data_IF_672648184600
#
_entry.id   IF_672648184600
#
_cell.length_a   1.000
_cell.length_b   1.000
_cell.length_c   1.000
_cell.angle_alpha   90.00
_cell.angle_beta   90.00
_cell.angle_gamma   90.00
#
_symmetry.space_group_name_H-M   'P 1'
#
loop_
_entity.id
_entity.type
_entity.pdbx_description
1 polymer ?
#
# COMPACT_ATOMS: atom_id res chain seq x y z
N UNK A 1 14.33 32.69 54.70
CA UNK A 1 15.06 31.37 53.71
C UNK A 1 16.11 30.84 54.43
N UNK A 2 16.02 29.58 54.77
CA UNK A 2 17.31 28.77 55.74
C UNK A 2 18.42 28.91 54.60
N UNK A 3 19.66 29.06 55.12
CA UNK A 3 21.02 29.52 54.69
C UNK A 3 21.22 28.77 53.84
N UNK A 4 21.15 29.56 52.74
CA UNK A 4 22.00 28.94 51.43
C UNK A 4 23.14 29.25 51.59
N UNK A 5 24.10 27.66 51.52
CA UNK A 5 25.79 28.06 51.33
C UNK A 5 26.41 28.22 50.61
N UNK A 6 27.07 29.15 50.42
CA UNK A 6 27.92 29.62 49.04
C UNK A 6 29.42 29.44 49.17
N UNK A 7 29.49 28.15 48.39
CA UNK A 7 30.94 27.76 48.34
C UNK A 7 31.87 27.86 46.67
N UNK A 8 32.81 27.91 46.53
CA UNK A 8 33.37 27.64 45.33
C UNK A 8 33.27 26.15 45.17
N UNK A 9 32.48 25.76 43.83
CA UNK A 9 32.61 24.70 43.31
C UNK A 9 34.36 24.25 43.12
N UNK A 10 35.05 23.46 43.59
CA UNK A 10 36.06 22.92 43.11
C UNK A 10 35.95 21.53 43.43
N UNK A 11 36.64 20.96 42.01
CA UNK A 11 36.83 19.28 42.33
C UNK A 11 36.77 18.78 44.11
N UNK A 12 37.96 19.00 44.44
CA UNK A 12 38.41 19.00 46.27
C UNK A 12 36.91 19.04 46.77
N UNK A 13 36.24 20.63 46.51
CA UNK A 13 35.20 21.07 47.76
C UNK A 13 33.89 19.67 47.27
N UNK A 14 33.55 18.92 45.85
CA UNK A 14 33.05 18.04 45.66
C UNK A 14 32.91 17.23 46.22
N UNK A 15 34.48 16.93 45.68
CA UNK A 15 34.72 15.13 46.77
C UNK A 15 33.91 14.81 47.97
N UNK A 16 34.60 16.47 49.33
CA UNK A 16 34.26 16.54 50.27
C UNK A 16 32.79 16.85 50.73
N UNK A 17 32.04 17.32 49.52
CA UNK A 17 30.92 17.36 50.17
C UNK A 17 30.01 16.02 49.12
N UNK A 18 30.95 14.90 48.66
CA UNK A 18 30.26 13.96 48.34
C UNK A 18 30.49 13.14 49.19
N UNK A 19 31.19 13.05 50.28
CA UNK A 19 31.52 12.07 51.46
C UNK A 19 30.92 12.50 52.42
N UNK A 20 30.22 13.60 52.77
CA UNK A 20 29.57 14.90 54.07
C UNK A 20 28.46 15.24 53.55
N UNK A 21 27.40 14.83 52.41
CA UNK A 21 26.23 15.45 52.06
C UNK A 21 25.35 16.42 52.84
N UNK A 22 25.80 17.54 52.10
CA UNK A 22 24.80 18.90 53.43
C UNK A 22 23.51 18.26 53.24
N UNK A 23 23.08 18.87 54.14
CA UNK A 23 21.39 19.26 54.66
C UNK A 23 20.43 19.96 53.13
N UNK A 24 21.27 20.89 52.91
CA UNK A 24 20.83 21.76 51.95
C UNK A 24 21.70 21.58 50.50
N UNK A 25 21.01 22.81 49.52
CA UNK A 25 21.51 23.01 48.59
C UNK A 25 22.96 23.92 48.56
N UNK A 26 24.36 23.72 48.12
CA UNK A 26 25.28 24.24 47.69
C UNK A 26 25.29 25.13 46.79
N UNK A 27 25.68 26.47 46.69
CA UNK A 27 25.55 27.35 45.62
C UNK A 27 26.97 27.89 45.13
N UNK A 28 27.33 27.76 43.97
CA UNK A 28 28.73 28.20 43.87
C UNK A 28 28.86 29.47 43.24
N UNK A 29 30.10 30.24 43.91
CA UNK A 29 30.51 31.81 43.76
C UNK A 29 30.72 32.00 42.30
N UNK A 30 31.34 31.00 41.35
CA UNK A 30 31.77 32.11 40.61
C UNK A 30 30.59 31.77 38.85
N UNK A 31 29.54 30.94 39.46
CA UNK A 31 27.96 31.32 38.04
C UNK A 31 26.79 31.04 38.90
N UNK A 32 26.30 32.02 39.39
CA UNK A 32 25.05 32.50 39.86
C UNK A 32 24.08 31.25 39.41
N UNK A 33 23.52 31.23 40.85
CA UNK A 33 22.37 29.92 39.92
C UNK A 33 22.68 28.66 40.16
N UNK A 34 23.71 28.24 39.86
CA UNK A 34 24.63 27.00 40.09
C UNK A 34 24.47 27.14 41.03
N UNK A 35 24.32 25.63 41.06
CA UNK A 35 24.32 24.60 42.53
C UNK A 35 24.32 23.33 42.87
N UNK A 36 24.77 22.85 43.83
CA UNK A 36 24.58 21.33 43.76
C UNK A 36 23.79 20.84 44.53
N UNK A 37 22.68 19.66 44.53
CA UNK A 37 22.00 19.73 45.31
C UNK A 37 22.27 18.25 45.62
N UNK A 38 22.25 17.41 47.35
CA UNK A 38 22.46 16.19 47.22
C UNK A 38 21.62 15.96 47.35
N UNK A 39 21.34 13.92 47.10
CA UNK A 39 20.14 13.33 46.81
C UNK A 39 20.39 11.92 47.99
N UNK A 40 19.80 11.02 47.84
CA UNK A 40 19.96 10.02 48.34
C UNK A 40 21.17 8.55 46.87
N UNK A 41 21.09 9.38 45.94
CA UNK A 41 21.99 8.86 45.21
C UNK A 41 23.62 9.85 44.79
N UNK A 42 23.58 10.48 45.64
CA UNK A 42 25.14 11.32 45.33
C UNK A 42 24.47 13.30 45.00
N UNK A 43 25.27 13.33 44.52
CA UNK A 43 25.09 14.60 44.31
C UNK A 43 25.14 15.63 42.98
N UNK A 44 24.01 16.16 42.45
CA UNK A 44 23.47 16.38 41.02
C UNK A 44 23.30 18.00 40.74
N UNK A 45 23.93 18.55 39.79
CA UNK A 45 24.55 19.71 39.42
C UNK A 45 23.31 20.27 38.97
N UNK A 46 22.54 21.29 39.35
CA UNK A 46 21.16 22.29 38.80
C UNK A 46 21.50 23.61 38.71
N UNK A 47 21.07 23.75 37.66
CA UNK A 47 20.49 25.54 37.62
C UNK A 47 19.42 26.32 37.76
N UNK A 48 19.41 27.45 39.03
CA UNK A 48 18.35 28.03 39.19
C UNK A 48 18.56 29.17 37.92
N UNK A 49 17.59 29.71 37.00
CA UNK A 49 17.54 30.51 36.25
C UNK A 49 15.84 30.95 36.26
N UNK A 50 15.84 32.51 35.92
CA UNK A 50 14.46 33.45 35.38
C UNK A 50 14.58 33.68 34.11
N UNK A 51 13.16 32.87 33.45
CA UNK A 51 12.83 33.29 31.99
C UNK A 51 13.17 34.99 32.13
N UNK A 52 12.35 35.49 31.07
CA UNK A 52 12.24 36.84 30.56
C UNK A 52 10.64 37.32 30.93
N UNK A 53 9.85 35.72 31.18
CA UNK A 53 8.37 36.22 31.35
C UNK A 53 8.32 35.87 33.11
N UNK A 54 9.78 36.10 34.20
CA UNK A 54 9.23 36.27 35.14
C UNK A 54 9.30 34.75 35.83
N UNK A 55 9.00 33.54 35.01
CA UNK A 55 8.92 32.48 35.51
C UNK A 55 10.83 31.66 36.22
N UNK A 56 10.69 31.41 37.43
CA UNK A 56 11.91 30.72 37.86
C UNK A 56 11.48 29.42 37.77
N UNK A 57 12.52 28.48 37.12
CA UNK A 57 12.77 27.38 36.67
C UNK A 57 14.37 26.54 37.06
N UNK A 58 14.42 25.60 37.32
CA UNK A 58 15.45 24.42 37.25
C UNK A 58 15.91 23.49 36.44
N UNK A 59 17.31 23.44 35.80
CA UNK A 59 17.68 22.77 34.95
C UNK A 59 18.29 21.36 35.77
N UNK A 60 18.29 20.71 35.57
CA UNK A 60 19.17 19.65 36.14
C UNK A 60 20.08 19.16 34.71
N UNK A 61 21.79 19.46 35.18
CA UNK A 61 22.61 19.20 34.00
C UNK A 61 23.06 17.80 34.19
N UNK A 62 23.76 17.42 35.56
CA UNK A 62 23.75 16.13 35.27
C UNK A 62 24.35 15.56 36.90
N UNK A 63 24.67 14.53 37.51
CA UNK A 63 25.11 13.44 38.25
C UNK A 63 27.31 14.22 38.18
N UNK A 64 27.00 14.39 39.61
CA UNK A 64 28.24 14.41 40.02
C UNK A 64 29.06 13.01 40.05
N UNK A 65 29.93 12.69 38.98
CA UNK A 65 30.80 11.38 38.87
C UNK A 65 30.82 11.39 37.44
N UNK A 66 29.33 11.71 36.82
CA UNK A 66 29.56 11.10 35.47
C UNK A 66 29.69 12.60 34.00
N UNK A 67 29.66 13.53 34.87
CA UNK A 67 29.98 14.83 34.58
C UNK A 67 30.71 15.49 35.52
N UNK A 68 32.32 15.99 35.11
CA UNK A 68 32.91 17.04 35.67
C UNK A 68 32.75 18.37 36.07
N UNK A 69 32.66 18.79 37.29
CA UNK A 69 32.61 20.64 37.89
C UNK A 69 32.72 21.43 36.76
N UNK A 70 34.04 20.87 35.88
CA UNK A 70 34.17 21.87 34.89
C UNK A 70 33.18 21.93 33.87
N UNK A 71 32.69 20.68 33.59
CA UNK A 71 32.09 20.97 32.28
C UNK A 71 30.07 20.81 32.50
N UNK A 72 29.86 20.70 33.82
CA UNK A 72 28.94 21.15 34.49
C UNK A 72 28.63 22.79 34.58
N UNK A 73 29.62 23.39 34.86
CA UNK A 73 29.64 24.58 34.80
C UNK A 73 30.00 25.52 33.18
N UNK A 74 30.77 24.65 32.19
CA UNK A 74 30.16 25.53 31.00
C UNK A 74 28.72 24.92 29.95
N UNK A 75 28.36 23.78 30.38
CA UNK A 75 27.18 23.93 30.33
C UNK A 75 26.11 24.71 31.03
N UNK A 76 26.10 24.92 32.11
CA UNK A 76 25.52 25.93 33.37
C UNK A 76 25.46 27.31 32.77
N UNK A 77 26.76 27.38 31.75
CA UNK A 77 26.99 29.10 31.42
C UNK A 77 26.66 29.04 29.86
N UNK A 78 26.17 27.44 29.07
CA UNK A 78 25.25 27.67 27.90
C UNK A 78 24.70 27.56 27.78
N UNK A 79 23.84 27.13 28.71
CA UNK A 79 21.75 27.51 29.39
C UNK A 79 21.70 28.39 29.60
N UNK A 80 22.16 29.30 30.59
CA UNK A 80 22.63 30.55 30.89
C UNK A 80 22.46 31.71 29.41
N UNK A 81 22.89 31.47 28.48
CA UNK A 81 22.92 32.54 27.49
C UNK A 81 22.16 31.96 26.78
N UNK A 82 21.34 31.10 26.50
CA UNK A 82 19.67 30.65 26.24
C UNK A 82 19.19 31.72 26.70
N UNK A 83 19.13 31.72 27.61
CA UNK A 83 18.46 32.57 28.75
C UNK A 83 18.40 33.81 28.58
N UNK A 84 19.36 34.12 28.48
CA UNK A 84 20.22 35.82 28.08
C UNK A 84 19.30 36.29 26.36
N UNK A 85 19.35 35.31 25.93
CA UNK A 85 18.75 35.81 24.15
C UNK A 85 17.14 35.53 24.71
N UNK A 86 16.46 34.59 25.59
CA UNK A 86 15.29 34.83 25.57
C UNK A 86 14.35 33.54 26.01
N UNK A 87 15.20 32.55 25.28
CA UNK A 87 14.77 31.74 25.24
C UNK A 87 14.93 30.13 26.57
N UNK A 88 13.72 29.55 26.77
CA UNK A 88 14.02 28.65 28.13
C UNK A 88 14.68 27.12 28.10
N UNK A 89 15.50 26.42 28.15
CA UNK A 89 16.14 25.69 27.89
C UNK A 89 15.65 24.60 28.76
N UNK A 90 14.76 24.47 29.38
CA UNK A 90 13.64 23.64 29.58
C UNK A 90 12.66 23.21 28.89
N UNK A 91 12.14 24.33 29.09
CA UNK A 91 10.85 24.22 27.39
C UNK A 91 11.51 23.66 26.37
N UNK A 92 12.26 23.62 26.07
CA UNK A 92 12.83 22.92 24.85
C UNK A 92 13.18 21.39 25.16
N UNK A 93 13.72 21.04 26.16
CA UNK A 93 13.75 19.39 26.77
C UNK A 93 12.15 19.22 26.84
N UNK A 94 11.61 19.26 27.52
CA UNK A 94 9.97 19.37 27.67
C UNK A 94 9.82 18.91 26.04
N UNK A 95 9.72 19.65 25.19
CA UNK A 95 8.78 20.03 23.95
C UNK A 95 9.50 18.66 23.75
N UNK A 96 11.07 18.35 23.33
CA UNK A 96 11.42 17.25 22.80
C UNK A 96 10.90 15.72 23.23
N UNK A 97 10.77 15.98 24.43
CA UNK A 97 10.41 14.56 25.36
C UNK A 97 8.72 14.34 24.86
N UNK A 98 7.66 15.34 24.99
CA UNK A 98 6.83 15.57 24.22
C UNK A 98 6.65 15.52 22.80
N UNK A 99 7.75 14.78 22.08
CA UNK A 99 7.67 15.28 20.88
C UNK A 99 8.13 13.42 20.49
N UNK A 100 8.69 13.00 21.57
CA UNK A 100 9.07 11.78 21.75
C UNK A 100 8.17 10.70 22.14
N UNK A 101 7.31 11.27 22.97
CA UNK A 101 6.03 10.14 23.74
C UNK A 101 4.98 10.22 22.59
N UNK A 102 4.93 11.77 21.90
CA UNK A 102 4.43 11.17 20.74
C UNK A 102 4.26 10.61 19.77
N UNK A 103 5.46 10.68 19.17
CA UNK A 103 6.11 9.69 18.22
C UNK A 103 6.16 8.04 18.58
N UNK A 104 5.98 8.17 19.78
CA UNK A 104 6.23 6.66 20.65
C UNK A 104 4.77 6.18 20.53
N UNK A 105 3.83 6.98 20.59
CA UNK A 105 2.40 6.47 20.02
C UNK A 105 1.63 6.55 18.54
N UNK A 106 2.53 6.83 18.08
CA UNK A 106 2.33 6.74 16.81
C UNK A 106 2.63 5.49 15.79
N UNK A 107 1.85 4.83 15.78
CA UNK A 107 2.30 2.84 15.88
C UNK A 107 1.98 2.81 14.17
N UNK A 108 2.98 2.15 13.25
CA UNK A 108 2.19 1.65 11.83
C UNK A 108 0.81 1.62 11.97
N UNK A 109 0.20 0.68 12.97
CA UNK A 109 -1.15 0.23 12.91
C UNK A 109 -2.28 1.28 12.88
N UNK A 110 -1.74 2.27 13.79
CA UNK A 110 -2.28 3.47 14.21
C UNK A 110 -2.49 4.85 13.08
N UNK A 111 -1.66 4.73 12.41
CA UNK A 111 -0.98 5.27 11.27
C UNK A 111 -2.00 4.99 9.95
N UNK A 112 -1.54 3.42 9.86
CA UNK A 112 -2.48 2.94 8.68
C UNK A 112 -4.00 3.09 8.39
N UNK A 113 -4.31 2.78 9.84
CA UNK A 113 -5.55 3.10 10.28
C UNK A 113 -6.59 4.36 9.86
N UNK A 114 -5.52 5.60 10.30
CA UNK A 114 -5.90 6.76 10.53
C UNK A 114 -5.90 7.21 9.00
N UNK A 115 -4.55 8.19 9.49
CA UNK A 115 -4.45 8.96 8.03
C UNK A 115 -4.22 8.49 7.18
N UNK A 116 -3.52 7.52 7.15
CA UNK A 116 -3.23 7.04 5.46
C UNK A 116 -4.14 6.25 4.51
N UNK A 117 -5.22 5.81 5.48
CA UNK A 117 -6.33 5.56 5.42
C UNK A 117 -7.14 6.03 4.04
N UNK A 118 -7.18 7.75 4.69
CA UNK A 118 -7.85 8.66 3.97
C UNK A 118 -7.36 8.70 2.44
N UNK A 119 -5.68 9.01 2.25
CA UNK A 119 -5.26 9.18 1.33
C UNK A 119 -5.37 7.98 -0.15
N UNK A 120 -5.18 6.70 0.55
CA UNK A 120 -5.37 5.63 0.38
C UNK A 120 -6.49 5.55 -0.55
N UNK A 121 -8.03 5.73 0.14
CA UNK A 121 -9.26 5.90 -0.47
C UNK A 121 -9.51 6.59 -1.75
N UNK A 122 -8.65 7.33 -1.96
CA UNK A 122 -8.75 8.56 -3.13
C UNK A 122 -8.08 7.74 -4.35
N UNK A 123 -7.06 6.29 -3.96
CA UNK A 123 -6.61 5.52 -5.22
C UNK A 123 -7.45 4.11 -5.12
N UNK A 124 -7.61 4.06 -6.81
CA UNK A 124 -8.39 2.77 -7.58
C UNK A 124 -8.12 1.44 -6.51
N UNK A 125 -6.19 1.13 -6.40
CA UNK A 125 -5.65 0.27 -5.78
C UNK A 125 -5.71 0.31 -4.16
N UNK A 126 -6.65 1.56 -3.53
CA UNK A 126 -6.04 1.60 -2.48
C UNK A 126 -5.78 0.76 -1.25
N UNK A 127 -7.15 -0.05 -1.28
CA UNK A 127 -8.02 -0.96 0.05
C UNK A 127 -6.67 -2.27 -0.59
N UNK A 128 -6.23 -2.59 -1.61
CA UNK A 128 -5.64 -3.85 -1.97
C UNK A 128 -4.33 -3.56 -0.91
N UNK A 129 -3.84 -2.04 -0.95
CA UNK A 129 -2.82 -1.76 -1.10
C UNK A 129 -2.65 -1.79 0.70
N UNK A 130 -3.54 -1.16 1.52
CA UNK A 130 -3.89 -1.14 3.11
C UNK A 130 -3.62 -2.77 3.52
N UNK A 131 -4.25 -3.27 3.16
CA UNK A 131 -4.48 -4.87 3.10
C UNK A 131 -2.87 -5.82 2.96
N UNK A 132 -2.85 -5.38 1.96
CA UNK A 132 -1.17 -6.03 1.96
C UNK A 132 -0.01 -5.20 2.55
N UNK A 133 -0.19 -4.30 3.01
CA UNK A 133 0.79 -4.09 4.39
C UNK A 133 0.45 -4.52 5.83
N UNK A 134 -1.05 -5.07 5.99
CA UNK A 134 -1.35 -5.32 7.22
C UNK A 134 -1.30 -6.79 7.46
N UNK A 135 -1.28 -7.34 6.02
CA UNK A 135 -0.78 -8.82 6.20
C UNK A 135 0.91 -9.31 6.04
N UNK A 136 1.35 -8.34 5.63
CA UNK A 136 3.27 -8.39 5.41
C UNK A 136 3.56 -7.90 6.68
N UNK A 137 2.79 -6.86 7.06
CA UNK A 137 3.73 -6.75 8.49
C UNK A 137 2.86 -6.75 9.45
N UNK A 138 1.87 -7.51 10.13
CA UNK A 138 1.17 -8.19 11.15
C UNK A 138 1.91 -7.75 12.50
N UNK A 139 2.93 -7.92 12.51
CA UNK A 139 3.96 -8.33 13.56
C UNK A 139 4.29 -6.54 13.96
N UNK A 140 3.85 -5.63 12.81
CA UNK A 140 5.44 -4.64 13.07
C UNK A 140 4.08 -3.30 13.72
N UNK A 141 2.72 -3.92 13.40
CA UNK A 141 1.40 -2.74 13.45
C UNK A 141 1.46 -2.28 15.03
N UNK A 142 1.88 -2.98 15.75
CA UNK A 142 2.25 -2.39 17.47
C UNK A 142 3.20 -1.18 17.38
N UNK A 143 4.34 -1.47 16.46
CA UNK A 143 5.38 -0.98 16.64
C UNK A 143 5.28 0.53 16.41
N UNK A 144 6.06 1.19 17.14
CA UNK A 144 6.63 2.74 16.85
C UNK A 144 7.34 3.24 15.43
N UNK A 145 6.26 4.07 14.55
CA UNK A 145 7.21 3.86 13.09
C UNK A 145 8.67 4.47 13.03
N UNK A 146 9.13 4.83 13.59
CA UNK A 146 10.42 5.46 14.10
C UNK A 146 11.45 4.46 14.77
N UNK A 147 10.59 3.16 15.55
CA UNK A 147 11.53 2.36 15.66
C UNK A 147 12.05 1.17 14.85
N UNK A 148 11.30 1.03 13.35
CA UNK A 148 11.53 -0.24 12.33
C UNK A 148 12.54 -0.07 12.07
N UNK A 149 13.89 -0.74 11.96
CA UNK A 149 15.25 -0.76 11.77
C UNK A 149 15.66 -1.12 10.27
N UNK A 150 17.01 -1.36 9.94
CA UNK A 150 17.29 -2.20 8.79
C UNK A 150 17.22 -3.75 9.09
N UNK A 151 17.81 -3.93 10.25
CA UNK A 151 17.70 -5.42 10.95
C UNK A 151 16.48 -5.96 11.19
N UNK A 152 15.23 -5.09 11.53
CA UNK A 152 13.85 -5.55 10.90
C UNK A 152 13.51 -6.18 10.06
N UNK A 153 14.28 -5.16 8.89
CA UNK A 153 13.87 -5.92 7.43
C UNK A 153 14.19 -6.75 7.08
N UNK A 154 15.67 -7.09 7.30
CA UNK A 154 16.63 -8.25 7.13
C UNK A 154 15.71 -9.34 7.73
N UNK A 155 15.05 -9.83 8.92
CA UNK A 155 14.74 -10.58 9.59
C UNK A 155 13.87 -10.84 9.20
N UNK A 156 12.60 -9.59 8.46
CA UNK A 156 11.20 -10.09 7.97
C UNK A 156 11.92 -10.51 6.75
N UNK A 157 12.71 -10.01 6.27
CA UNK A 157 13.12 -10.67 4.52
C UNK A 157 12.93 -12.14 4.88
N UNK A 158 14.47 -13.05 5.62
CA UNK A 158 14.42 -14.28 6.06
C UNK A 158 13.54 -15.19 6.40
N UNK A 159 12.42 -14.79 7.42
CA UNK A 159 11.07 -14.74 7.61
C UNK A 159 10.30 -15.49 6.22
N UNK A 160 10.20 -14.25 5.22
CA UNK A 160 9.45 -14.71 4.11
C UNK A 160 9.64 -15.59 3.17
N UNK A 161 11.39 -15.63 3.11
CA UNK A 161 12.03 -16.42 2.17
C UNK A 161 11.74 -17.92 2.98
N UNK A 162 11.89 -17.80 4.02
CA UNK A 162 11.42 -19.12 4.71
C UNK A 162 10.18 -20.57 4.26
N UNK A 163 8.92 -18.96 4.11
CA UNK A 163 7.70 -19.13 3.81
C UNK A 163 7.85 -19.39 2.39
N UNK A 164 8.62 -19.52 1.44
CA UNK A 164 8.38 -19.80 0.21
C UNK A 164 7.86 -18.28 -0.67
N UNK A 165 8.22 -17.54 0.25
CA UNK A 165 7.54 -16.25 -0.90
C UNK A 165 8.41 -15.84 -2.13
N UNK A 166 7.89 -15.36 -2.86
CA UNK A 166 8.64 -15.02 -4.25
C UNK A 166 9.42 -13.26 -3.61
N UNK A 167 10.64 -13.78 -4.12
CA UNK A 167 11.39 -11.91 -3.63
C UNK A 167 10.67 -10.75 -4.42
N UNK A 168 9.97 -10.74 -5.55
CA UNK A 168 9.26 -9.63 -6.54
C UNK A 168 7.67 -9.62 -5.59
N UNK A 169 7.59 -10.39 -4.78
CA UNK A 169 5.93 -9.86 -3.94
C UNK A 169 6.73 -9.37 -2.66
N UNK A 170 7.48 -9.92 -2.01
CA UNK A 170 8.52 -9.15 -0.67
C UNK A 170 9.09 -7.73 -1.14
N UNK A 171 9.65 -7.76 -2.61
CA UNK A 171 9.97 -6.48 -2.67
C UNK A 171 8.96 -5.41 -3.33
N UNK A 172 7.54 -5.63 -3.69
CA UNK A 172 6.47 -5.31 -3.45
C UNK A 172 5.83 -4.76 -1.98
N UNK A 173 5.62 -5.55 -1.39
CA UNK A 173 5.34 -5.38 0.32
C UNK A 173 6.29 -4.15 1.11
N UNK A 174 7.88 -4.07 0.55
CA UNK A 174 8.42 -3.32 1.34
C UNK A 174 8.15 -1.80 0.88
N UNK A 175 8.29 -1.95 -0.86
CA UNK A 175 8.07 -0.80 -1.56
C UNK A 175 6.62 -0.04 -0.74
N UNK A 176 5.52 -0.54 -0.74
CA UNK A 176 4.16 -0.35 -0.12
C UNK A 176 4.25 0.21 1.25
N UNK A 177 5.16 -0.53 2.19
CA UNK A 177 5.55 0.17 3.11
C UNK A 177 6.25 1.29 3.23
N UNK A 178 7.54 1.42 2.44
CA UNK A 178 8.40 2.30 2.58
C UNK A 178 7.60 4.05 2.07
N UNK A 179 6.46 3.55 0.96
CA UNK A 179 5.36 4.83 0.39
C UNK A 179 4.87 5.28 1.83
N UNK A 180 3.90 4.19 2.73
CA UNK A 180 3.36 4.93 3.86
C UNK A 180 4.04 5.62 4.88
N UNK A 181 5.86 5.09 5.09
CA UNK A 181 6.44 5.54 6.05
C UNK A 181 6.81 7.49 5.03
N UNK A 182 7.40 7.01 3.62
CA UNK A 182 7.48 8.21 3.26
C UNK A 182 6.47 9.31 3.30
N UNK A 183 5.03 8.93 3.14
CA UNK A 183 3.46 9.71 3.52
C UNK A 183 3.36 10.24 5.15
N UNK A 184 4.15 9.33 6.28
CA UNK A 184 4.01 9.52 7.15
C UNK A 184 5.28 10.89 7.44
N UNK A 185 6.59 10.72 7.15
CA UNK A 185 7.84 11.42 7.16
C UNK A 185 7.36 13.27 6.41
N UNK A 186 6.84 12.79 5.04
CA UNK A 186 6.05 14.39 4.53
C UNK A 186 4.90 14.86 5.43
N UNK A 187 4.41 14.43 6.36
CA UNK A 187 3.18 15.16 6.68
C UNK A 187 3.70 15.32 8.41
N UNK A 188 4.54 15.11 9.11
CA UNK A 188 5.88 15.43 10.16
C UNK A 188 5.78 14.49 11.18
N UNK A 189 4.75 13.65 10.80
CA UNK A 189 4.46 12.54 11.74
C UNK A 189 5.27 12.11 12.40
N UNK A 190 6.83 11.69 11.75
CA UNK A 190 7.60 11.32 11.74
C UNK A 190 8.85 12.16 11.20
N UNK A 191 9.89 12.36 11.78
CA UNK A 191 11.28 13.52 11.65
C UNK A 191 11.60 12.89 10.39
N UNK A 192 11.84 11.59 9.99
CA UNK A 192 12.32 11.23 8.56
C UNK A 192 12.09 9.33 8.16
N UNK A 193 12.00 8.88 7.18
CA UNK A 193 11.60 7.40 6.81
C UNK A 193 12.90 7.07 7.06
N UNK A 194 12.45 5.52 7.95
CA UNK A 194 13.78 4.98 8.53
C UNK A 194 14.20 4.05 7.62
N UNK A 195 13.16 3.61 6.52
CA UNK A 195 13.82 2.57 5.32
C UNK A 195 14.21 3.57 4.77
N UNK A 196 14.42 4.61 4.26
CA UNK A 196 15.04 5.55 3.38
C UNK A 196 16.09 4.61 2.57
N UNK A 197 15.94 4.55 1.48
CA UNK A 197 17.12 3.71 0.45
C UNK A 197 17.80 1.95 0.92
N UNK A 198 16.74 1.44 1.73
CA UNK A 198 16.99 0.03 2.51
C UNK A 198 16.13 -0.79 1.22
N UNK A 199 16.91 -1.57 0.62
CA UNK A 199 16.51 -2.65 -0.45
C UNK A 199 17.48 -3.86 0.18
N UNK A 200 15.89 -4.52 -0.29
CA UNK A 200 16.62 -6.68 -0.26
C UNK A 200 17.37 -6.94 -0.98
N UNK A 201 18.01 -8.14 -0.31
CA UNK A 201 19.31 -8.47 -0.86
C UNK A 201 18.37 -9.51 -2.10
N UNK A 202 19.07 -9.90 -3.19
CA UNK A 202 18.23 -10.79 -3.98
C UNK A 202 18.96 -12.41 -3.81
N UNK A 203 18.28 -13.10 -3.46
CA UNK A 203 19.15 -14.11 -3.13
C UNK A 203 19.52 -15.03 -4.21
N UNK A 204 20.68 -15.32 -4.17
CA UNK A 204 21.71 -16.00 -5.44
C UNK A 204 20.48 -16.64 -6.17
N UNK A 205 20.48 -16.64 -7.43
CA UNK A 205 19.92 -17.82 -8.09
C UNK A 205 20.90 -18.57 -8.84
N UNK A 206 20.01 -19.62 -8.75
CA UNK A 206 21.10 -20.82 -9.38
C UNK A 206 20.65 -20.46 -10.81
N UNK A 207 21.36 -21.01 -11.80
CA UNK A 207 21.72 -20.79 -13.34
C UNK A 207 19.99 -21.44 -14.20
N UNK A 208 19.57 -22.61 -13.46
CA UNK A 208 18.19 -23.50 -13.78
C UNK A 208 17.00 -22.40 -13.29
N UNK A 209 17.08 -21.48 -12.12
CA UNK A 209 16.15 -20.73 -12.00
C UNK A 209 16.18 -19.19 -12.74
N UNK A 210 17.36 -18.63 -13.55
CA UNK A 210 17.55 -18.14 -14.28
C UNK A 210 17.14 -18.23 -15.43
N UNK A 211 17.21 -19.50 -15.78
CA UNK A 211 16.51 -20.34 -17.43
C UNK A 211 15.12 -20.03 -17.40
N UNK A 212 14.68 -20.59 -16.09
CA UNK A 212 12.81 -20.69 -15.57
C UNK A 212 12.56 -19.56 -15.73
N UNK A 213 12.97 -18.21 -14.99
CA UNK A 213 12.21 -16.78 -14.78
C UNK A 213 12.52 -15.95 -16.32
N UNK A 214 13.45 -16.38 -17.55
CA UNK A 214 13.65 -15.69 -18.70
C UNK A 214 12.45 -16.47 -19.73
N UNK A 215 12.34 -18.04 -19.70
CA UNK A 215 11.27 -18.29 -20.54
C UNK A 215 9.84 -18.51 -19.94
N UNK A 216 9.28 -17.60 -18.59
CA UNK A 216 8.15 -17.37 -17.80
C UNK A 216 7.52 -16.76 -19.17
N UNK A 217 8.31 -15.37 -19.17
CA UNK A 217 7.51 -14.31 -20.47
C UNK A 217 8.80 -14.42 -21.80
N UNK A 218 7.92 -14.97 -22.42
CA UNK A 218 8.50 -14.65 -24.05
C UNK A 218 7.32 -14.73 -24.98
N UNK A 219 7.58 -13.71 -25.85
CA UNK A 219 6.29 -14.41 -26.97
C UNK A 219 6.10 -15.59 -27.69
N UNK A 220 5.43 -15.54 -28.48
CA UNK A 220 4.49 -16.80 -28.82
C UNK A 220 5.65 -16.88 -30.30
N UNK A 221 5.77 -17.96 -30.48
CA UNK A 221 6.12 -18.58 -31.55
C UNK A 221 5.33 -18.46 -32.90
N UNK A 222 5.64 -18.57 -34.02
CA UNK A 222 4.44 -18.49 -35.23
C UNK A 222 3.49 -19.69 -34.90
N UNK A 223 4.10 -21.40 -35.10
CA UNK A 223 3.54 -21.99 -34.51
C UNK A 223 2.43 -22.12 -33.37
N UNK A 224 3.25 -21.57 -32.54
CA UNK A 224 2.14 -21.36 -30.97
C UNK A 224 1.10 -20.48 -31.48
N UNK A 225 0.80 -19.53 -32.14
CA UNK A 225 0.54 -18.75 -32.89
C UNK A 225 -0.76 -18.92 -33.57
N UNK A 226 -0.62 -19.81 -34.36
CA UNK A 226 -1.13 -20.98 -35.15
C UNK A 226 -2.06 -22.41 -34.71
N UNK A 227 -1.62 -22.73 -33.86
CA UNK A 227 -2.18 -23.29 -32.32
C UNK A 227 -3.22 -22.72 -31.86
N UNK A 228 -2.87 -21.74 -31.16
CA UNK A 228 -3.97 -20.53 -30.95
C UNK A 228 -4.88 -20.46 -31.71
N UNK A 229 -4.70 -19.74 -32.95
CA UNK A 229 -6.25 -19.74 -33.53
C UNK A 229 -6.90 -20.93 -33.84
N UNK A 230 -6.19 -22.50 -34.20
CA UNK A 230 -6.44 -23.72 -33.88
C UNK A 230 -7.61 -23.95 -32.91
N UNK A 231 -6.97 -23.82 -31.81
CA UNK A 231 -7.98 -24.10 -30.17
C UNK A 231 -8.75 -22.97 -30.31
N UNK A 232 -9.16 -21.89 -30.72
CA UNK A 232 -9.97 -20.77 -30.77
C UNK A 232 -11.15 -21.60 -31.25
N UNK A 233 -11.18 -22.06 -32.89
CA UNK A 233 -11.95 -22.49 -33.45
C UNK A 233 -12.41 -23.99 -32.96
N UNK A 234 -11.46 -24.73 -32.08
CA UNK A 234 -11.99 -26.00 -31.86
C UNK A 234 -13.02 -25.72 -30.58
N UNK A 235 -12.56 -24.32 -29.60
CA UNK A 235 -13.17 -24.32 -28.83
C UNK A 235 -14.91 -23.54 -29.02
N UNK A 236 -14.55 -23.24 -30.23
CA UNK A 236 -16.09 -22.54 -30.73
C UNK A 236 -17.05 -23.90 -31.52
N UNK A 237 -16.28 -24.77 -31.76
CA UNK A 237 -17.04 -25.97 -32.26
C UNK A 237 -17.67 -26.69 -31.07
N UNK A 238 -16.60 -26.99 -30.00
CA UNK A 238 -16.63 -27.17 -28.38
C UNK A 238 -18.34 -27.06 -28.15
N UNK A 239 -18.21 -25.38 -28.20
CA UNK A 239 -19.60 -25.08 -27.88
C UNK A 239 -20.73 -24.88 -29.12
N UNK A 240 -20.28 -24.94 -30.08
CA UNK A 240 -21.50 -25.48 -31.24
C UNK A 240 -22.39 -27.10 -30.53
N UNK A 241 -20.88 -27.89 -30.93
CA UNK A 241 -21.49 -29.02 -30.26
C UNK A 241 -22.33 -29.32 -28.93
N UNK A 242 -21.58 -28.88 -28.03
CA UNK A 242 -22.84 -28.63 -26.53
C UNK A 242 -24.06 -28.31 -26.87
N UNK A 243 -24.27 -27.41 -27.48
CA UNK A 243 -25.51 -26.23 -28.21
C UNK A 243 -26.22 -27.56 -28.73
N UNK A 244 -25.63 -28.26 -29.91
CA UNK A 244 -26.63 -29.17 -30.69
C UNK A 244 -26.96 -30.16 -29.53
N UNK A 245 -26.26 -30.32 -28.83
CA UNK A 245 -26.43 -31.65 -28.33
C UNK A 245 -28.02 -31.50 -26.73
N UNK A 246 -27.78 -30.04 -26.45
CA UNK A 246 -29.07 -29.44 -25.00
C UNK A 246 -29.77 -29.08 -26.41
N UNK A 247 -29.92 -29.25 -27.91
CA UNK A 247 -31.39 -28.86 -28.05
C UNK A 247 -31.90 -30.02 -28.89
N UNK A 248 -31.23 -31.35 -28.62
CA UNK A 248 -31.55 -32.63 -29.42
C UNK A 248 -31.65 -32.70 -28.23
N UNK A 249 -31.75 -32.73 -26.73
CA UNK A 249 -31.86 -33.17 -25.32
C UNK A 249 -33.28 -32.70 -24.72
N UNK A 250 -33.88 -32.14 -25.89
CA UNK A 250 -35.27 -31.60 -24.94
C UNK A 250 -35.46 -30.18 -24.53
N UNK A 251 -34.13 -28.74 -25.04
CA UNK A 251 -33.89 -27.75 -24.90
C UNK A 251 -33.88 -27.03 -26.29
N UNK A 252 -35.11 -27.28 -27.30
CA UNK A 252 -35.20 -27.00 -28.38
C UNK A 252 -35.34 -25.19 -28.54
N UNK A 253 -35.44 -24.81 -27.55
CA UNK A 253 -35.97 -23.31 -27.83
C UNK A 253 -34.85 -22.37 -27.31
N UNK A 254 -33.70 -23.25 -27.04
CA UNK A 254 -31.95 -22.27 -27.09
C UNK A 254 -31.64 -22.08 -28.35
N UNK A 255 -30.92 -20.80 -28.87
CA UNK A 255 -30.59 -20.30 -29.56
C UNK A 255 -29.53 -21.32 -30.51
N UNK A 256 -29.40 -21.35 -31.50
CA UNK A 256 -28.12 -21.86 -32.80
C UNK A 256 -27.33 -21.26 -32.36
N UNK A 257 -26.40 -22.18 -32.26
CA UNK A 257 -25.48 -21.99 -32.53
C UNK A 257 -24.22 -21.72 -33.67
N UNK A 258 -24.43 -22.27 -34.72
CA UNK A 258 -23.98 -22.95 -36.22
C UNK A 258 -24.59 -21.86 -36.89
N UNK A 259 -25.63 -20.89 -36.64
CA UNK A 259 -25.83 -19.63 -37.38
C UNK A 259 -24.75 -18.26 -37.37
N UNK A 260 -24.49 -18.56 -36.38
CA UNK A 260 -23.36 -17.25 -35.76
C UNK A 260 -21.71 -17.97 -35.69
N UNK A 261 -21.02 -15.83 -36.25
CA UNK A 261 -19.54 -16.24 -36.58
C UNK A 261 -18.74 -16.94 -35.10
N UNK A 262 -19.58 -15.92 -33.73
CA UNK A 262 -18.48 -16.29 -33.00
C UNK A 262 -19.62 -17.19 -31.80
N UNK A 263 -19.18 -17.74 -31.35
CA UNK A 263 -20.57 -18.85 -30.17
C UNK A 263 -20.32 -17.51 -28.98
N UNK A 264 -19.54 -16.80 -28.46
CA UNK A 264 -19.65 -16.22 -27.37
C UNK A 264 -18.39 -15.07 -27.34
N UNK A 265 -17.89 -14.18 -26.54
CA UNK A 265 -17.11 -13.23 -26.53
C UNK A 265 -15.74 -13.28 -26.95
N UNK A 266 -15.03 -14.54 -26.14
CA UNK A 266 -14.11 -15.52 -26.27
C UNK A 266 -13.26 -14.82 -27.38
N UNK A 267 -13.36 -15.61 -28.61
CA UNK A 267 -12.45 -15.60 -29.65
C UNK A 267 -12.56 -14.29 -30.47
N UNK A 268 -13.65 -13.32 -30.39
CA UNK A 268 -13.65 -12.21 -30.47
C UNK A 268 -12.32 -11.16 -30.08
N UNK A 269 -12.51 -11.47 -28.77
CA UNK A 269 -11.81 -10.84 -27.46
C UNK A 269 -10.33 -10.57 -27.59
N UNK A 270 -10.37 -12.24 -27.90
CA UNK A 270 -8.44 -12.73 -27.76
C UNK A 270 -8.11 -12.72 -29.45
N UNK A 271 -8.83 -13.00 -30.33
CA UNK A 271 -8.42 -12.20 -32.00
C UNK A 271 -7.79 -10.79 -31.80
N UNK A 272 -9.13 -10.10 -31.35
CA UNK A 272 -8.62 -8.67 -30.91
C UNK A 272 -7.64 -8.05 -30.48
N UNK A 273 -7.54 -9.01 -28.86
CA UNK A 273 -6.39 -8.34 -28.27
C UNK A 273 -5.05 -8.75 -29.14
N UNK A 274 -4.55 -9.98 -29.62
CA UNK A 274 -3.41 -10.27 -30.58
C UNK A 274 -3.46 -9.08 -31.90
N UNK A 275 -4.56 -8.67 -32.86
CA UNK A 275 -3.86 -7.95 -33.53
C UNK A 275 -3.91 -6.37 -33.24
N UNK A 276 -4.53 -6.14 -31.95
CA UNK A 276 -4.36 -4.77 -31.44
C UNK A 276 -3.39 -4.53 -30.64
N UNK A 277 -2.72 -5.13 -29.83
CA UNK A 277 -2.28 -5.30 -28.40
C UNK A 277 -2.48 -4.82 -27.86
N UNK A 278 -3.39 -4.39 -27.71
CA UNK A 278 -4.87 -4.08 -26.27
C UNK A 278 -4.51 -4.66 -24.98
N UNK A 279 -4.31 -4.40 -24.13
CA UNK A 279 -4.19 -5.12 -22.51
C UNK A 279 -5.58 -5.63 -22.54
N UNK A 280 -5.58 -7.28 -22.08
CA UNK A 280 -7.21 -7.21 -21.33
C UNK A 280 -8.00 -6.46 -20.67
N UNK A 281 -7.39 -5.26 -19.49
CA UNK A 281 -8.38 -4.38 -18.83
C UNK A 281 -8.77 -3.58 -20.03
N UNK A 282 -7.71 -2.99 -20.96
CA UNK A 282 -8.28 -2.15 -21.98
C UNK A 282 -9.38 -2.58 -23.37
N UNK A 283 -9.23 -3.80 -23.43
CA UNK A 283 -10.48 -4.64 -24.23
C UNK A 283 -12.18 -4.65 -23.36
N UNK A 284 -11.60 -5.14 -21.68
CA UNK A 284 -12.85 -5.11 -21.31
C UNK A 284 -13.80 -3.83 -21.30
N UNK A 285 -13.08 -2.52 -20.89
CA UNK A 285 -13.66 -1.29 -21.00
C UNK A 285 -14.02 -0.80 -22.32
N UNK A 286 -13.09 -1.72 -22.86
CA UNK A 286 -13.94 -1.05 -24.49
C UNK A 286 -15.11 -0.72 -25.20
N UNK A 287 -15.89 0.45 -25.80
CA UNK A 287 -17.30 0.88 -25.86
C UNK A 287 -17.15 0.80 -27.35
N UNK A 288 -18.77 0.94 -27.52
CA UNK A 288 -18.72 0.82 -29.34
C UNK A 288 -18.49 2.70 -29.64
N UNK A 289 -19.14 3.54 -28.56
CA UNK A 289 -18.46 4.72 -28.56
C UNK A 289 -17.17 5.02 -29.06
N UNK A 290 -16.40 4.21 -28.68
CA UNK A 290 -15.15 4.40 -29.40
C UNK A 290 -14.00 4.04 -30.32
N UNK A 291 -15.30 3.17 -30.80
CA UNK A 291 -14.67 2.18 -31.97
C UNK A 291 -15.15 3.14 -33.42
N UNK A 292 -14.84 3.67 -34.49
CA UNK A 292 -14.74 4.21 -35.61
C UNK A 292 -14.43 3.18 -37.00
N UNK A 293 -15.07 2.32 -37.11
CA UNK A 293 -15.30 0.94 -38.09
C UNK A 293 -14.75 1.58 -39.17
N UNK A 294 -15.31 2.72 -39.92
CA UNK A 294 -14.88 3.90 -41.17
C UNK A 294 -13.72 4.20 -41.16
N UNK A 295 -12.91 4.75 -39.97
CA UNK A 295 -11.48 5.48 -40.65
C UNK A 295 -10.79 4.20 -39.52
N UNK A 296 -11.02 2.94 -39.30
CA UNK A 296 -10.64 2.55 -38.91
C UNK A 296 -9.80 2.37 -37.54
N UNK A 297 -10.44 2.93 -36.81
CA UNK A 297 -9.76 3.69 -35.44
C UNK A 297 -10.18 3.26 -33.87
N UNK A 298 -9.76 3.31 -32.86
CA UNK A 298 -9.99 3.28 -31.61
C UNK A 298 -9.62 4.71 -31.23
N UNK A 299 -10.69 5.48 -30.18
CA UNK A 299 -10.58 6.30 -29.91
C UNK A 299 -10.55 5.97 -28.50
N UNK A 300 -9.34 6.12 -26.91
CA UNK A 300 -9.89 5.69 -25.77
C UNK A 300 -8.63 6.14 -24.88
N UNK A 301 -9.17 6.26 -23.61
CA UNK A 301 -8.32 6.62 -22.81
C UNK A 301 -7.74 5.13 -21.96
N UNK A 302 -6.64 4.28 -22.00
CA UNK A 302 -5.86 3.42 -21.78
C UNK A 302 -5.88 3.37 -20.05
N UNK A 303 -6.57 2.33 -19.40
CA UNK A 303 -6.77 2.54 -18.05
C UNK A 303 -5.97 2.48 -16.83
N UNK A 304 -4.57 1.87 -17.71
CA UNK A 304 -3.61 1.45 -16.80
C UNK A 304 -2.81 3.15 -16.73
N UNK A 305 -2.94 3.65 -17.36
CA UNK A 305 -1.86 5.02 -17.54
C UNK A 305 -3.13 6.44 -17.48
N UNK A 306 -4.35 6.03 -17.10
CA UNK A 306 -5.26 7.43 -17.09
C UNK A 306 -4.71 8.24 -16.38
N UNK A 307 -4.35 7.63 -15.19
CA UNK A 307 -3.64 8.61 -13.93
C UNK A 307 -2.48 9.76 -14.17
N UNK A 308 -1.64 9.51 -15.74
CA UNK A 308 -0.86 9.83 -15.92
C UNK A 308 -1.26 10.47 -17.45
N UNK A 309 -1.99 10.42 -17.76
CA UNK A 309 -2.67 11.08 -19.31
C UNK A 309 -4.11 10.31 -19.50
N UNK A 310 -4.71 11.52 -19.11
CA UNK A 310 -6.18 11.58 -19.39
C UNK A 310 -6.89 12.10 -20.12
N UNK A 311 -6.32 12.37 -21.38
CA UNK A 311 -7.01 12.73 -22.62
C UNK A 311 -7.01 11.25 -23.09
N UNK A 312 -7.81 10.89 -24.13
CA UNK A 312 -8.21 9.82 -24.87
C UNK A 312 -7.55 9.93 -25.69
N UNK A 313 -7.03 8.75 -26.33
CA UNK A 313 -5.61 8.26 -27.51
C UNK A 313 -6.60 7.55 -29.18
N UNK A 314 -6.18 8.39 -29.94
CA UNK A 314 -7.01 7.62 -31.32
C UNK A 314 -5.38 5.86 -31.83
N UNK A 315 -5.94 4.89 -31.63
CA UNK A 315 -5.16 4.28 -32.31
C UNK A 315 -5.42 3.30 -34.09
N UNK A 316 -4.92 3.24 -34.85
CA UNK A 316 -5.50 2.82 -36.27
C UNK A 316 -5.53 1.24 -35.74
N UNK A 317 -6.34 0.92 -36.63
CA UNK A 317 -6.78 -1.02 -36.42
C UNK A 317 -6.30 -1.56 -38.09
N UNK A 318 -5.88 -2.88 -37.40
CA UNK A 318 -5.48 -3.72 -38.73
C UNK A 318 -6.40 -4.10 -39.56
N UNK A 319 -6.96 -4.52 -41.18
CA UNK A 319 -7.99 -4.78 -41.95
C UNK A 319 -8.12 -6.12 -40.49
N UNK A 320 -7.32 -6.95 -40.06
CA UNK A 320 -7.61 -8.19 -39.54
C UNK A 320 -8.39 -7.79 -38.20
N UNK A 321 -8.53 -6.73 -37.42
CA UNK A 321 -9.10 -6.15 -36.50
C UNK A 321 -10.64 -5.25 -36.48
N UNK A 322 -10.17 -4.76 -37.42
CA UNK A 322 -11.54 -4.33 -38.27
C UNK A 322 -12.77 -5.22 -38.99
N UNK A 323 -12.43 -6.58 -39.15
CA UNK A 323 -12.98 -7.28 -39.62
C UNK A 323 -13.61 -8.63 -38.68
N UNK A 324 -12.31 -8.69 -37.50
CA UNK A 324 -13.55 -8.97 -36.23
C UNK A 324 -14.69 -8.52 -35.77
N UNK A 325 -14.17 -6.76 -35.67
CA UNK A 325 -15.29 -6.08 -35.14
C UNK A 325 -16.57 -5.93 -35.63
N UNK A 326 -16.34 -6.04 -37.09
CA UNK A 326 -17.47 -5.69 -38.06
C UNK A 326 -18.34 -6.89 -37.76
N UNK A 327 -18.04 -7.98 -37.91
CA UNK A 327 -18.74 -9.43 -37.99
C UNK A 327 -19.13 -9.41 -35.98
N UNK A 328 -18.72 -9.07 -35.51
CA UNK A 328 -18.65 -9.14 -33.53
C UNK A 328 -20.03 -8.09 -33.75
N UNK A 329 -20.07 -6.95 -34.31
CA UNK A 329 -20.24 -5.70 -33.86
C UNK A 329 -22.37 -6.27 -34.80
N UNK A 330 -21.95 -6.72 -35.94
CA UNK A 330 -23.23 -7.47 -36.80
C UNK A 330 -24.02 -8.29 -35.88
N UNK A 331 -23.42 -9.46 -35.61
CA UNK A 331 -23.81 -10.03 -34.70
C UNK A 331 -24.28 -9.68 -33.46
N UNK A 332 -23.79 -8.62 -32.58
CA UNK A 332 -24.56 -8.10 -31.40
C UNK A 332 -25.87 -7.10 -32.23
N UNK A 333 -26.25 -7.14 -33.51
CA UNK A 333 -27.60 -6.27 -33.63
C UNK A 333 -27.09 -4.61 -33.78
N UNK A 334 -25.83 -4.67 -34.36
CA UNK A 334 -25.24 -3.21 -34.60
C UNK A 334 -25.45 -1.86 -33.57
N UNK A 335 -25.16 -2.41 -32.05
CA UNK A 335 -25.36 -1.42 -31.34
C UNK A 335 -24.45 -0.21 -31.80
N UNK A 336 -25.07 1.52 -31.40
CA UNK A 336 -24.37 2.49 -31.52
C UNK A 336 -23.59 2.77 -30.59
N UNK A 337 -23.97 2.30 -28.81
CA UNK A 337 -23.57 2.72 -27.94
C UNK A 337 -23.13 1.45 -27.14
N UNK A 338 -22.62 1.78 -25.90
CA UNK A 338 -22.62 0.43 -24.80
C UNK A 338 -21.15 -0.58 -24.82
N UNK A 339 -20.72 -1.49 -23.81
CA UNK A 339 -19.90 -2.10 -23.92
C UNK A 339 -19.74 -3.55 -25.72
N UNK A 340 -18.03 -3.63 -26.08
CA UNK A 340 -18.13 -3.85 -27.16
C UNK A 340 -18.51 -5.53 -26.67
N UNK A 341 -17.69 -6.06 -24.99
CA UNK A 341 -18.06 -7.56 -24.42
C UNK A 341 -18.53 -7.26 -23.18
N UNK A 342 -19.61 -7.61 -23.14
CA UNK A 342 -20.36 -7.42 -22.13
C UNK A 342 -19.42 -7.98 -20.59
N UNK A 343 -19.49 -6.91 -19.41
CA UNK A 343 -18.94 -7.06 -18.40
C UNK A 343 -19.07 -8.28 -17.91
N UNK A 344 -17.50 -8.70 -18.10
CA UNK A 344 -17.11 -9.95 -17.13
C UNK A 344 -17.23 -9.29 -15.88
N UNK A 345 -18.31 -8.92 -14.98
CA UNK A 345 -18.41 -8.91 -13.82
C UNK A 345 -19.01 -10.02 -13.25
N UNK A 346 -18.33 -11.01 -12.60
CA UNK A 346 -18.63 -12.39 -11.65
C UNK A 346 -20.00 -11.20 -11.12
N UNK A 347 -21.34 -12.82 -11.25
CA UNK A 347 -22.53 -12.64 -10.74
C UNK A 347 -23.28 -11.99 -12.17
N UNK A 348 -23.46 -11.99 -13.40
CA UNK A 348 -24.61 -11.56 -14.03
C UNK A 348 -24.65 -12.43 -15.09
N UNK A 349 -25.16 -13.33 -14.88
CA UNK A 349 -26.33 -14.26 -15.77
C UNK A 349 -26.71 -13.32 -16.88
N UNK A 350 -26.77 -13.69 -18.21
CA UNK A 350 -27.46 -13.89 -19.60
C UNK A 350 -28.65 -13.17 -18.88
N UNK A 351 -28.60 -11.39 -18.96
CA UNK A 351 -30.01 -10.64 -19.38
C UNK A 351 -30.26 -10.68 -20.57
N UNK A 352 -31.56 -11.55 -21.20
CA UNK A 352 -31.68 -11.02 -22.80
C UNK A 352 -32.42 -9.73 -22.47
N UNK A 353 -32.18 -9.13 -23.48
CA UNK A 353 -33.13 -7.70 -24.21
C UNK A 353 -34.02 -8.20 -24.32
N UNK A 354 -35.58 -7.79 -23.42
CA UNK A 354 -36.54 -8.32 -24.20
C UNK A 354 -36.64 -7.07 -25.14
N UNK A 355 -37.49 -7.51 -26.64
CA UNK A 355 -38.12 -6.14 -27.40
C UNK A 355 -38.86 -5.63 -26.74
N UNK A 356 -39.24 -4.66 -26.66
CA UNK A 356 -39.86 -3.42 -26.59
C UNK A 356 -41.66 -3.54 -27.50
N UNK A 357 -42.67 -4.07 -26.82
CA UNK A 357 -43.64 -3.63 -27.89
C UNK A 357 -44.80 -3.54 -26.82
N UNK A 358 -45.03 -2.05 -26.49
CA UNK A 358 -46.24 -2.05 -26.03
C UNK A 358 -47.62 -2.68 -25.49
N UNK A 359 -47.83 -2.37 -24.31
CA UNK A 359 -49.69 -2.67 -23.56
C UNK A 359 -49.65 -2.67 -22.33
N UNK A 360 -50.41 -2.70 -21.37
CA UNK A 360 -50.53 -1.92 -20.15
C UNK A 360 -50.70 -2.66 -19.09
N UNK A 361 -50.63 -2.27 -17.40
CA UNK A 361 -50.53 -2.80 -16.33
C UNK A 361 -51.62 -3.88 -15.75
N UNK A 362 -51.32 -4.41 -14.94
CA UNK A 362 -52.39 -5.66 -14.14
C UNK A 362 -51.73 -5.49 -12.68
N UNK A 363 -52.44 -5.21 -11.71
CA UNK A 363 -51.64 -4.96 -10.34
C UNK A 363 -51.85 -6.61 -9.47
N UNK A 364 -50.77 -6.65 -8.74
CA UNK A 364 -51.19 -6.99 -7.04
C UNK A 364 -51.15 -8.58 -6.99
N UNK A 365 -49.82 -8.44 -5.85
CA UNK A 365 -50.27 -9.89 -4.91
C UNK A 365 -49.53 -10.95 -4.80
N UNK A 366 -48.83 -11.19 -3.16
CA UNK A 366 -47.65 -11.42 -3.14
C UNK A 366 -47.58 -13.55 -3.13
N UNK A 367 -46.78 -14.40 -3.10
CA UNK A 367 -46.18 -15.50 -2.21
C UNK A 367 -45.69 -16.71 -3.04
N UNK A 368 -44.81 -16.92 -3.33
CA UNK A 368 -43.84 -18.18 -3.24
C UNK A 368 -42.44 -18.55 -2.88
N UNK A 369 -41.71 -18.75 -1.46
CA UNK A 369 -40.66 -19.34 -1.04
C UNK A 369 -40.45 -20.34 -2.11
N UNK A 370 -39.09 -20.48 -3.16
CA UNK A 370 -38.74 -21.57 -3.56
C UNK A 370 -37.17 -21.19 -3.32
N UNK A 371 -36.88 -22.28 -2.30
CA UNK A 371 -35.08 -22.92 -2.44
C UNK A 371 -34.40 -22.81 -3.42
N UNK A 372 -32.83 -21.94 -3.20
CA UNK A 372 -31.71 -22.08 -3.55
C UNK A 372 -31.51 -23.47 -3.74
N UNK A 373 -31.15 -24.28 -4.77
CA UNK A 373 -30.27 -25.47 -4.65
C UNK A 373 -29.21 -25.13 -5.65
N UNK A 374 -27.59 -24.80 -4.63
CA UNK A 374 -26.35 -25.20 -5.20
C UNK A 374 -26.34 -26.36 -5.92
N UNK A 375 -25.60 -26.85 -7.04
CA UNK A 375 -24.61 -27.76 -7.81
C UNK A 375 -23.31 -27.46 -8.00
N UNK A 376 -22.22 -27.80 -7.61
CA UNK A 376 -21.18 -27.46 -7.52
C UNK A 376 -20.94 -29.14 -7.95
N UNK A 377 -20.47 -29.33 -9.14
CA UNK A 377 -20.02 -30.59 -9.63
C UNK A 377 -18.36 -30.75 -9.49
N UNK A 378 -18.34 -31.53 -8.24
CA UNK A 378 -16.98 -31.41 -8.14
C UNK A 378 -16.65 -33.02 -9.53
N UNK A 379 -14.80 -33.06 -9.73
CA UNK A 379 -14.09 -34.35 -10.24
C UNK A 379 -13.92 -35.26 -9.63
N UNK A 380 -14.31 -36.59 -10.04
CA UNK A 380 -13.91 -37.37 -9.50
C UNK A 380 -12.36 -37.33 -9.59
N UNK A 381 -11.66 -38.24 -8.08
CA UNK A 381 -10.09 -39.13 -8.04
C UNK A 381 -10.48 -40.75 -8.79
N UNK A 382 -9.92 -41.36 -9.06
CA UNK A 382 -9.97 -42.86 -8.96
C UNK A 382 -9.27 -43.83 -8.26
N UNK A 383 -9.88 -44.61 -7.36
CA UNK A 383 -9.08 -45.94 -6.56
C UNK A 383 -8.80 -47.15 -7.29
N UNK A 384 -7.89 -47.53 -7.25
CA UNK A 384 -7.46 -48.99 -7.16
C UNK A 384 -8.18 -50.48 -7.73
N UNK A 385 -8.05 -50.98 -8.53
CA UNK A 385 -7.04 -52.27 -8.60
C UNK A 385 -6.37 -52.47 -9.85
#
# INVERSE_FOLDING_TARGET
>A
MAGSSKLKLTTKALEQLSKTPPTDNVFDTALPGFHVRPGKRGLTFRLYYRTKTGRQRVLTIGRYGTRTVAEARAQAKEALSIVAQGGDPRAVLEEKKAEEERQQQQTLGSYLDGPYTVTQRRKKDGTATLQRIRRAFAEWLHKPMCEITRADVERWQGEREAKGEAYSTSKRNLGALKTLLAHAAERKVIPANPLAGISLQRPAMSEAEMAEQASQRRYLEPDEVKALFAGLEAYQEEKRAQRRNSRAHGKAQLPNLDSVAYVNHVAPFITLMYYTGFRPGDLIGLRWDHVNLDFRTIRKTIEKSAHHREEPQTFPLSTEAVGVLRTWHRQQGEPKAGWCFLRMTTASVWTRRPCRSLGPPFESSPGCLMTCCFILCDTTSPANW
#
